data_IF_206774623894
#
_entry.id   IF_206774623894
#
_cell.length_a   1.000
_cell.length_b   1.000
_cell.length_c   1.000
_cell.angle_alpha   90.00
_cell.angle_beta   90.00
_cell.angle_gamma   90.00
#
_symmetry.space_group_name_H-M   'P 1'
#
loop_
_entity.id
_entity.type
_entity.pdbx_description
1 polymer ?
#
# COMPACT_ATOMS: atom_id res chain seq x y z
N UNK A 1 0.55 3.92 10.07
CA UNK A 1 0.65 3.35 11.25
C UNK A 1 2.29 3.30 11.70
N UNK A 2 3.10 3.16 11.10
CA UNK A 2 4.30 2.65 11.49
C UNK A 2 5.12 4.07 11.96
N UNK A 3 5.24 5.15 11.69
CA UNK A 3 5.82 6.35 11.88
C UNK A 3 5.05 7.08 13.33
N UNK A 4 5.34 8.12 13.71
CA UNK A 4 5.29 8.42 14.85
C UNK A 4 4.38 10.29 14.15
N UNK A 5 3.46 10.97 14.40
CA UNK A 5 3.21 12.19 13.67
C UNK A 5 2.42 12.14 12.73
N UNK A 6 2.08 13.65 11.90
CA UNK A 6 1.87 13.55 10.49
C UNK A 6 2.26 14.16 9.48
N UNK A 7 2.15 13.44 8.29
CA UNK A 7 2.64 14.33 7.36
C UNK A 7 1.72 14.62 6.24
N UNK A 8 2.13 15.54 5.89
CA UNK A 8 1.46 16.06 4.09
C UNK A 8 2.36 15.52 2.96
N UNK A 9 1.39 14.37 2.25
CA UNK A 9 1.90 14.63 0.80
C UNK A 9 1.74 15.43 -0.12
N UNK A 10 2.04 16.00 -1.10
CA UNK A 10 1.20 16.46 -2.34
C UNK A 10 2.40 16.10 -3.25
N UNK A 11 1.52 15.79 -4.51
CA UNK A 11 1.23 15.29 -6.02
C UNK A 11 1.13 16.20 -6.95
N UNK A 12 2.13 17.17 -7.59
CA UNK A 12 1.73 18.14 -8.04
C UNK A 12 1.22 17.93 -9.82
N UNK A 13 1.96 16.56 -10.24
CA UNK A 13 2.26 16.66 -11.80
C UNK A 13 0.27 15.48 -11.74
N UNK A 14 0.18 14.77 -11.55
CA UNK A 14 -1.28 14.20 -11.79
C UNK A 14 -2.60 13.91 -10.22
N UNK A 15 -3.51 14.08 -10.85
CA UNK A 15 -4.43 14.28 -9.79
C UNK A 15 -5.35 13.30 -9.35
N UNK A 16 -5.09 11.96 -10.23
CA UNK A 16 -5.44 10.39 -10.01
C UNK A 16 -4.44 9.82 -9.18
N UNK A 17 -3.07 10.25 -8.91
CA UNK A 17 -2.08 9.58 -8.17
C UNK A 17 -2.65 9.05 -6.79
N UNK A 18 -3.19 10.07 -6.29
CA UNK A 18 -3.59 9.40 -4.99
C UNK A 18 -4.66 8.48 -4.31
N UNK A 19 -5.20 8.25 -5.64
CA UNK A 19 -6.79 7.65 -5.34
C UNK A 19 -6.34 5.79 -4.41
N UNK A 20 -4.78 5.53 -4.85
CA UNK A 20 -4.90 3.79 -3.81
C UNK A 20 -4.88 4.42 -2.97
N UNK A 21 -4.87 5.34 -1.96
CA UNK A 21 -4.43 4.94 -0.70
C UNK A 21 -6.21 5.03 0.50
N UNK A 22 -7.50 4.89 -0.98
CA UNK A 22 -8.74 4.56 0.13
C UNK A 22 -8.32 2.71 0.33
N UNK A 23 -7.67 2.05 -0.63
CA UNK A 23 -7.21 0.65 0.29
C UNK A 23 -6.27 0.71 1.56
N UNK A 24 -5.63 2.00 1.37
CA UNK A 24 -4.91 1.72 2.63
C UNK A 24 -5.65 2.16 3.87
N UNK A 25 -6.61 2.68 3.40
CA UNK A 25 -7.85 3.29 4.54
C UNK A 25 -8.30 2.30 5.18
N UNK A 26 -9.16 1.53 4.27
CA UNK A 26 -9.70 0.22 4.05
C UNK A 26 -9.05 -0.83 4.77
N UNK A 27 -7.68 -1.09 4.85
CA UNK A 27 -6.73 -1.47 5.52
C UNK A 27 -6.58 -1.07 7.22
N UNK A 28 -7.00 0.52 7.36
CA UNK A 28 -6.86 0.90 8.86
C UNK A 28 -5.94 2.03 8.94
N UNK A 29 -5.57 2.37 8.01
CA UNK A 29 -4.69 3.55 7.73
C UNK A 29 -5.25 4.91 8.45
N UNK A 30 -4.76 5.79 8.96
CA UNK A 30 -5.21 6.96 9.27
C UNK A 30 -5.06 8.22 7.79
N UNK A 31 -5.40 8.25 7.05
CA UNK A 31 -5.15 9.17 5.63
C UNK A 31 -6.18 10.35 5.63
N UNK A 32 -6.10 11.48 5.44
CA UNK A 32 -6.87 12.46 4.95
C UNK A 32 -6.52 12.68 3.75
N UNK A 33 -7.55 12.23 2.81
CA UNK A 33 -7.49 13.08 1.35
C UNK A 33 -7.86 14.85 1.48
N UNK A 34 -7.13 15.60 1.35
CA UNK A 34 -7.40 16.92 1.14
C UNK A 34 -7.75 17.18 -0.08
N UNK A 35 -7.24 16.95 -0.91
CA UNK A 35 -8.08 17.36 -2.46
C UNK A 35 -6.95 16.05 -3.66
N UNK A 36 -7.64 16.12 -4.61
CA UNK A 36 -6.72 15.19 -5.78
C UNK A 36 -5.29 15.02 -5.85
N UNK A 37 -4.70 15.91 -5.35
CA UNK A 37 -2.65 16.11 -5.28
C UNK A 37 -2.38 16.22 -3.58
N UNK A 38 -3.18 15.77 -2.36
CA UNK A 38 -2.48 16.50 -1.48
C UNK A 38 -3.35 14.93 -0.56
N UNK A 39 -2.27 14.83 0.33
CA UNK A 39 -3.42 13.37 1.30
C UNK A 39 -2.65 13.90 2.45
N UNK A 40 -2.93 13.73 3.51
CA UNK A 40 -2.24 14.01 4.83
C UNK A 40 -2.04 12.18 6.06
N UNK A 41 -0.85 11.85 6.14
CA UNK A 41 -0.95 10.73 6.68
C UNK A 41 -0.84 10.74 8.01
N UNK A 42 -1.37 10.19 8.82
CA UNK A 42 -0.98 10.20 10.10
C UNK A 42 -0.34 8.88 10.31
N UNK A 43 0.84 8.89 11.50
CA UNK A 43 1.56 8.06 12.27
C UNK A 43 1.01 7.92 13.54
N UNK A 44 0.79 6.53 13.71
CA UNK A 44 0.00 6.23 14.99
C UNK A 44 1.45 5.52 15.93
N UNK A 45 2.22 5.33 15.30
CA UNK A 45 3.32 4.57 16.13
C UNK A 45 3.16 3.34 16.63
N UNK A 46 3.04 2.51 15.75
CA UNK A 46 2.65 1.52 15.88
C UNK A 46 1.69 0.74 16.86
N UNK A 47 0.87 1.87 17.20
CA UNK A 47 -0.32 1.93 17.97
C UNK A 47 -1.54 0.78 17.41
N UNK A 48 -1.80 0.97 16.23
CA UNK A 48 -2.58 0.07 15.48
C UNK A 48 -1.97 -0.25 13.91
N UNK A 49 -2.29 -1.71 13.81
CA UNK A 49 -1.91 -2.29 12.90
C UNK A 49 -2.64 -2.35 11.78
N UNK A 50 -1.86 -2.43 10.43
CA UNK A 50 -2.86 -2.52 9.25
C UNK A 50 -3.62 -3.38 9.12
N UNK A 51 -4.43 -4.26 8.66
CA UNK A 51 -4.91 -5.36 8.84
C UNK A 51 -5.20 -5.69 7.17
N UNK A 52 -5.45 -7.05 7.01
CA UNK A 52 -5.02 -7.95 5.81
C UNK A 52 -6.82 -8.05 5.07
N UNK A 53 -6.43 -7.19 3.77
CA UNK A 53 -7.58 -6.85 2.87
C UNK A 53 -7.72 -8.26 1.53
N UNK A 54 -8.84 -8.02 0.76
CA UNK A 54 -9.17 -8.42 -0.22
C UNK A 54 -8.61 -7.14 -1.52
N UNK A 55 -7.27 -6.70 -2.08
CA UNK A 55 -7.73 -5.49 -3.25
C UNK A 55 -6.92 -6.14 -4.87
N UNK A 56 -6.90 -4.94 -5.60
CA UNK A 56 -6.81 -5.19 -6.52
C UNK A 56 -5.93 -4.00 -7.30
N UNK A 57 -4.31 -4.73 -7.63
CA UNK A 57 -3.39 -3.21 -7.81
C UNK A 57 -3.90 -2.54 -8.58
N UNK A 58 -4.57 -0.88 -9.13
CA UNK A 58 -4.54 -0.43 -10.10
C UNK A 58 -3.47 -0.21 -10.97
N UNK A 59 -2.58 0.18 -10.63
CA UNK A 59 -1.10 0.24 -11.37
C UNK A 59 0.20 -0.36 -10.65
N UNK A 60 1.37 -0.38 -11.57
CA UNK A 60 2.78 -0.47 -11.21
C UNK A 60 2.88 -0.26 -9.85
N UNK A 61 3.08 1.30 -9.50
CA UNK A 61 3.50 2.03 -8.14
C UNK A 61 2.23 1.41 -7.16
N UNK A 62 0.89 1.77 -7.49
CA UNK A 62 0.17 1.67 -6.47
C UNK A 62 -0.17 0.38 -6.06
N UNK A 63 0.27 -0.84 -6.73
CA UNK A 63 0.66 -2.05 -6.31
C UNK A 63 1.58 -2.77 -5.53
N UNK A 64 3.01 -1.61 -5.71
CA UNK A 64 3.91 -1.80 -4.91
C UNK A 64 3.69 -1.05 -3.90
N UNK A 65 3.03 -0.02 -3.83
CA UNK A 65 2.57 0.68 -2.15
C UNK A 65 1.97 -0.57 -1.53
N UNK A 66 0.41 -0.90 -2.06
CA UNK A 66 -0.20 -2.27 -1.45
C UNK A 66 0.47 -3.30 -0.85
N UNK A 67 1.09 -3.81 -1.65
CA UNK A 67 2.03 -5.07 -1.33
C UNK A 67 2.89 -4.44 -0.16
N UNK A 68 3.30 -3.54 0.10
CA UNK A 68 4.15 -3.60 1.25
C UNK A 68 3.38 -2.98 2.52
N UNK A 69 2.02 -2.60 2.21
CA UNK A 69 1.74 -2.37 3.20
C UNK A 69 0.53 -3.73 3.73
N UNK A 70 0.36 -4.29 3.15
CA UNK A 70 0.22 -5.67 3.13
C UNK A 70 0.89 -6.61 3.59
N UNK A 71 2.02 -6.93 3.25
CA UNK A 71 3.34 -7.30 4.19
C UNK A 71 3.53 -6.88 5.73
N UNK A 72 2.76 -5.24 5.87
CA UNK A 72 2.83 -5.52 7.11
C UNK A 72 1.76 -5.07 7.84
N UNK A 73 0.72 -5.78 7.25
CA UNK A 73 -0.76 -6.07 7.49
C UNK A 73 -0.72 -7.10 8.65
N UNK A 74 -2.03 -7.37 9.39
CA UNK A 74 -2.31 -8.27 10.34
C UNK A 74 -3.11 -9.36 9.66
N UNK A 75 -3.24 -10.37 9.37
CA UNK A 75 -3.79 -11.48 8.78
C UNK A 75 -3.58 -11.40 7.73
N UNK A 76 -4.18 -12.18 6.53
CA UNK A 76 -4.11 -12.49 5.20
C UNK A 76 -4.57 -11.14 4.09
N UNK A 77 -3.85 -11.18 3.21
CA UNK A 77 -4.38 -10.10 2.10
C UNK A 77 -4.21 -10.86 0.79
N UNK A 78 -4.96 -10.45 0.32
CA UNK A 78 -5.29 -11.03 -1.65
C UNK A 78 -5.06 -9.99 -2.43
N UNK A 79 -4.37 -9.92 -3.23
CA UNK A 79 -4.09 -8.62 -4.18
C UNK A 79 -4.19 -9.28 -5.63
N UNK A 80 -5.43 -8.82 -6.55
CA UNK A 80 -5.33 -9.26 -7.83
C UNK A 80 -4.60 -8.33 -8.73
N UNK A 81 -4.56 -8.84 -10.04
CA UNK A 81 -4.55 -8.33 -10.98
C UNK A 81 -2.91 -7.83 -10.63
N UNK A 82 -2.24 -8.79 -10.37
CA UNK A 82 -0.72 -8.31 -9.88
C UNK A 82 0.77 -8.76 -11.16
N UNK A 83 -0.05 -8.81 -12.08
CA UNK A 83 0.25 -8.87 -13.66
C UNK A 83 1.09 -6.79 -13.98
N UNK A 84 0.23 -6.23 -13.26
CA UNK A 84 0.06 -4.36 -13.30
C UNK A 84 2.03 -4.14 -12.35
N UNK A 85 1.94 -4.94 -11.41
CA UNK A 85 3.16 -5.21 -10.23
C UNK A 85 4.22 -5.43 -11.69
N UNK A 86 4.23 -6.48 -12.00
CA UNK A 86 5.47 -7.14 -12.62
C UNK A 86 5.86 -6.30 -13.82
N UNK A 87 5.26 -5.54 -14.53
CA UNK A 87 5.30 -4.77 -15.37
C UNK A 87 6.20 -3.73 -14.75
N UNK A 88 6.91 -3.38 -14.16
CA UNK A 88 7.95 -2.53 -13.33
C UNK A 88 8.63 -3.92 -12.22
N UNK A 89 8.49 -4.80 -12.06
CA UNK A 89 9.17 -5.43 -11.05
C UNK A 89 9.34 -7.01 -11.33
N UNK A 90 10.38 -6.88 -11.82
CA UNK A 90 10.75 -8.70 -12.18
C UNK A 90 10.65 -9.68 -10.91
N UNK A 91 9.96 -10.53 -10.96
CA UNK A 91 10.11 -11.54 -10.05
C UNK A 91 9.63 -11.42 -8.26
N UNK A 92 9.11 -10.27 -8.13
CA UNK A 92 9.05 -9.25 -6.52
C UNK A 92 8.65 -10.54 -5.48
N UNK A 93 8.02 -11.91 -6.15
CA UNK A 93 7.47 -12.79 -5.12
C UNK A 93 8.67 -13.74 -4.64
N UNK A 94 9.11 -13.91 -5.50
CA UNK A 94 10.65 -14.74 -5.14
C UNK A 94 11.74 -13.77 -3.89
N UNK A 95 11.51 -12.44 -4.81
CA UNK A 95 13.15 -12.13 -4.50
C UNK A 95 12.38 -11.18 -2.89
N UNK A 96 11.61 -11.45 -2.60
CA UNK A 96 10.48 -10.87 -1.29
C UNK A 96 10.21 -12.19 -0.45
N UNK A 97 10.31 -13.15 -1.15
CA UNK A 97 10.52 -14.40 -0.43
C UNK A 97 11.69 -15.01 0.20
N UNK A 98 12.66 -14.69 -0.67
CA UNK A 98 14.18 -14.93 -0.09
C UNK A 98 14.61 -13.93 0.97
N UNK A 99 13.75 -12.92 0.81
CA UNK A 99 14.47 -11.90 2.33
C UNK A 99 13.40 -12.68 3.63
N UNK A 100 12.61 -13.51 3.26
CA UNK A 100 11.95 -13.71 4.64
C UNK A 100 10.35 -13.24 4.32
N UNK A 101 10.20 -12.90 3.77
CA UNK A 101 8.52 -12.43 3.44
C UNK A 101 7.49 -13.96 3.33
N UNK A 102 6.37 -13.58 3.90
CA UNK A 102 5.53 -14.88 3.55
C UNK A 102 4.49 -14.25 2.48
N UNK A 103 4.42 -14.56 1.41
CA UNK A 103 4.29 -14.34 0.37
C UNK A 103 3.97 -15.51 -0.29
N UNK A 104 2.85 -15.61 -1.62
CA UNK A 104 2.53 -16.23 -2.54
C UNK A 104 2.01 -16.09 -3.80
N UNK A 105 2.27 -16.65 -4.88
CA UNK A 105 1.45 -16.41 -5.59
C UNK A 105 0.69 -17.71 -6.44
N UNK A 106 -0.59 -17.44 -6.63
CA UNK A 106 -1.62 -18.49 -6.81
C UNK A 106 -2.32 -18.35 -7.88
#
# INVERSE_FOLDING_TARGET
>A
TQARGSVLIHQKMFESRLFFVDKLIDMGAQIILCDPHRATVIGLDRRSQLRGIEMTSPDIRAGQALLIAALSAQGRSLIHNVHQIDRGYQRIDERLSAIGAHIKRV
#
